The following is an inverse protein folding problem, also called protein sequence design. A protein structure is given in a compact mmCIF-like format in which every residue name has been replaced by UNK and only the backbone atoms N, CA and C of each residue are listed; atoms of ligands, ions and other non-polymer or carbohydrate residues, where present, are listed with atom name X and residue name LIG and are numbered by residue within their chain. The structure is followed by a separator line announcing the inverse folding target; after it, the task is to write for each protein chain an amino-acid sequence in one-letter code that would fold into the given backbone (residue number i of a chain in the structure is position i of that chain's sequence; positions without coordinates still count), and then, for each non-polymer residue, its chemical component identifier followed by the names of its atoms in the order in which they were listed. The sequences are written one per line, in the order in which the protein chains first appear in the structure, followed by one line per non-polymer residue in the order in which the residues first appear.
data_IF_916473546112
#
_entry.id   IF_916473546112
#
_cell.length_a   1.000
_cell.length_b   1.000
_cell.length_c   1.000
_cell.angle_alpha   90.00
_cell.angle_beta   90.00
_cell.angle_gamma   90.00
#
_symmetry.space_group_name_H-M   'P 1'
#
loop_
_entity.id
_entity.type
_entity.pdbx_description
1 polymer ?
#
# COMPACT_ATOMS: atom_id res chain seq x y z
N UNK A 1 -7.32 -6.33 2.52
CA UNK A 1 -7.37 -7.01 1.30
C UNK A 1 -7.35 -8.14 0.85
N UNK A 2 -7.44 -8.21 -0.15
CA UNK A 2 -7.18 -9.65 -0.50
C UNK A 2 -6.43 -9.75 -2.71
N UNK A 3 -5.17 -10.24 -2.84
CA UNK A 3 -5.63 -10.77 -4.62
C UNK A 3 -6.05 -11.91 -5.04
N UNK A 4 -7.16 -11.44 -6.00
CA UNK A 4 -7.70 -12.49 -6.84
C UNK A 4 -7.51 -13.14 -7.74
N UNK A 5 -7.53 -13.81 -8.21
CA UNK A 5 -6.73 -14.61 -10.12
C UNK A 5 -7.55 -13.93 -10.67
N UNK A 6 -8.78 -13.26 -11.10
CA UNK A 6 -9.43 -13.00 -11.99
C UNK A 6 -8.71 -11.56 -12.16
N UNK A 7 -7.92 -11.84 -13.86
CA UNK A 7 -7.58 -10.93 -14.51
C UNK A 7 -8.07 -9.21 -14.55
N UNK A 8 -9.47 -9.29 -14.34
CA UNK A 8 -10.39 -8.17 -14.73
C UNK A 8 -11.98 -8.17 -14.01
N UNK A 9 -12.03 -8.58 -12.62
CA UNK A 9 -12.57 -8.85 -11.66
C UNK A 9 -13.04 -7.13 -11.33
N UNK A 10 -14.61 -7.15 -10.97
CA UNK A 10 -15.62 -5.87 -10.60
C UNK A 10 -14.83 -5.53 -9.66
N UNK A 11 -14.35 -6.22 -8.53
CA UNK A 11 -13.44 -5.40 -7.39
C UNK A 11 -11.80 -5.07 -7.82
N UNK A 12 -11.75 -5.24 -9.23
CA UNK A 12 -9.91 -5.14 -9.29
C UNK A 12 -9.95 -3.49 -9.91
N UNK A 13 -10.70 -2.54 -9.83
CA UNK A 13 -10.72 -1.38 -10.53
C UNK A 13 -10.15 -0.56 -9.04
N UNK A 14 -9.37 0.41 -9.14
CA UNK A 14 -8.83 1.40 -8.03
C UNK A 14 -8.44 2.42 -8.84
N UNK A 15 -9.26 4.07 -8.45
CA UNK A 15 -8.91 5.40 -8.98
C UNK A 15 -7.96 6.01 -7.95
N UNK A 16 -6.41 6.27 -9.03
CA UNK A 16 -5.65 6.99 -8.34
C UNK A 16 -5.97 8.08 -7.80
N UNK A 17 -5.63 8.86 -7.17
CA UNK A 17 -5.96 10.53 -6.74
C UNK A 17 -4.37 11.00 -6.99
N UNK A 18 -3.38 12.26 -7.21
CA UNK A 18 -2.57 12.81 -7.27
C UNK A 18 -2.91 13.78 -5.60
N UNK A 19 -2.01 13.82 -4.98
CA UNK A 19 -2.59 14.75 -3.62
C UNK A 19 -2.27 16.41 -3.71
N UNK A 20 -0.73 16.12 -4.58
CA UNK A 20 -0.61 17.41 -5.26
C UNK A 20 -0.94 18.20 -6.44
N UNK A 21 -1.78 19.14 -6.45
CA UNK A 21 -2.37 19.39 -7.69
C UNK A 21 -1.86 19.78 -8.76
N UNK A 22 -0.81 18.44 -9.77
CA UNK A 22 -0.30 18.67 -10.82
C UNK A 22 -0.89 17.72 -11.64
N UNK A 23 -0.70 17.54 -12.40
CA UNK A 23 -1.89 16.66 -13.66
C UNK A 23 -1.06 15.30 -14.02
N UNK A 24 0.04 15.31 -13.53
CA UNK A 24 1.12 14.94 -13.81
C UNK A 24 2.24 14.25 -11.84
N UNK A 25 1.90 12.52 -11.72
CA UNK A 25 2.85 12.03 -10.63
C UNK A 25 4.30 12.22 -10.78
N UNK A 26 4.36 13.22 -10.25
CA UNK A 26 6.27 13.05 -10.50
C UNK A 26 6.58 11.71 -9.02
N UNK A 27 7.86 11.11 -9.57
CA UNK A 27 8.45 10.18 -8.73
C UNK A 27 9.30 10.99 -7.83
N UNK A 28 8.87 10.24 -6.45
CA UNK A 28 10.12 10.33 -5.29
C UNK A 28 9.22 12.00 -4.17
N UNK A 29 7.97 12.49 -4.99
CA UNK A 29 7.95 13.44 -4.74
C UNK A 29 6.20 14.26 -4.58
N UNK A 30 5.55 13.17 -5.61
CA UNK A 30 3.71 13.08 -5.30
C UNK A 30 3.57 11.79 -4.77
N UNK A 31 2.59 12.05 -3.75
CA UNK A 31 1.28 11.14 -3.23
C UNK A 31 0.53 10.39 -3.36
N UNK A 32 0.12 9.42 -3.67
CA UNK A 32 -0.80 9.10 -4.15
C UNK A 32 -1.82 8.20 -3.80
N UNK A 33 -3.26 8.66 -3.50
CA UNK A 33 -4.60 7.93 -2.53
C UNK A 33 -5.11 6.54 -3.91
N UNK A 34 -5.11 5.73 -3.33
CA UNK A 34 -6.26 4.46 -4.04
C UNK A 34 -7.62 4.42 -3.62
N UNK A 35 -8.27 4.93 -4.45
CA UNK A 35 -9.56 5.26 -3.85
C UNK A 35 -10.41 3.34 -4.81
N UNK A 36 -10.89 3.07 -3.72
CA UNK A 36 -11.61 1.65 -4.77
C UNK A 36 -12.61 2.18 -5.37
N UNK A 37 -12.99 1.74 -6.59
CA UNK A 37 -13.94 2.10 -7.50
C UNK A 37 -14.83 2.43 -7.45
N UNK A 38 -15.72 1.06 -6.34
CA UNK A 38 -17.08 0.76 -5.93
C UNK A 38 -17.35 1.39 -4.67
N UNK A 39 -16.68 2.08 -4.23
CA UNK A 39 -17.24 3.06 -2.62
C UNK A 39 -16.10 4.26 -3.08
N UNK A 40 -16.54 5.18 -1.59
CA UNK A 40 -15.43 6.11 -1.52
C UNK A 40 -14.40 5.66 -0.69
N UNK A 41 -14.25 4.26 -0.09
CA UNK A 41 -12.95 3.99 0.61
C UNK A 41 -12.10 3.71 -0.32
N UNK A 42 -10.87 4.16 0.45
CA UNK A 42 -9.40 3.71 0.23
C UNK A 42 -8.57 2.67 0.86
N UNK A 43 -7.29 2.35 0.03
CA UNK A 43 -6.41 1.70 0.40
C UNK A 43 -5.50 2.10 1.57
N UNK A 44 -5.17 1.41 2.59
CA UNK A 44 -4.61 1.89 3.45
C UNK A 44 -3.82 0.87 4.65
N UNK A 45 -3.22 1.59 5.53
CA UNK A 45 -2.46 0.77 6.93
C UNK A 45 -3.39 1.87 7.98
N UNK A 46 -3.42 1.29 9.10
CA UNK A 46 -4.12 1.70 10.74
C UNK A 46 -1.92 1.50 10.92
N UNK A 47 -1.86 2.65 12.09
CA UNK A 47 -0.60 2.66 12.43
C UNK A 47 -0.65 1.58 13.71
N UNK A 48 -0.50 0.97 14.10
CA UNK A 48 0.40 0.22 15.42
C UNK A 48 -1.01 -0.49 15.98
N UNK A 49 -2.36 -0.92 15.13
CA UNK A 49 -3.36 -1.66 15.88
C UNK A 49 -3.71 -3.04 15.36
N UNK A 50 -3.16 -3.16 13.85
CA UNK A 50 -3.86 -4.41 13.62
C UNK A 50 -2.17 -5.36 12.47
N UNK A 51 -2.34 -6.30 12.69
CA UNK A 51 -1.41 -7.43 12.73
C UNK A 51 -2.22 -8.02 11.44
N UNK A 52 -1.06 -8.54 10.26
CA UNK A 52 -1.97 -9.22 9.13
C UNK A 52 -2.72 -11.02 9.35
N UNK A 53 -3.54 -11.07 8.89
CA UNK A 53 -4.20 -12.32 9.53
C UNK A 53 -3.31 -13.58 9.46
N UNK A 54 -2.41 -13.78 8.80
CA UNK A 54 -0.96 -15.30 8.82
C UNK A 54 0.41 -14.64 9.12
N UNK A 55 1.04 -13.61 9.00
CA UNK A 55 2.52 -13.19 9.01
C UNK A 55 2.67 -12.22 9.77
N UNK A 56 1.58 -11.94 10.64
CA UNK A 56 1.44 -10.45 11.84
C UNK A 56 2.31 -9.31 10.89
N UNK A 57 2.76 -9.03 10.06
CA UNK A 57 2.61 -7.80 9.38
C UNK A 57 2.04 -6.50 9.32
N UNK A 58 2.30 -5.48 9.09
CA UNK A 58 1.23 -4.24 9.02
C UNK A 58 -0.20 -4.84 7.94
N UNK A 59 -1.39 -4.94 8.82
CA UNK A 59 -2.34 -5.38 7.82
C UNK A 59 -3.05 -3.85 6.41
N UNK A 60 -3.42 -4.47 5.86
CA UNK A 60 -3.71 -3.48 4.94
C UNK A 60 -5.41 -3.67 4.36
N UNK A 61 -5.88 -2.60 4.77
CA UNK A 61 -6.91 -2.56 5.05
C UNK A 61 -7.93 -1.52 4.00
N UNK A 62 -9.00 -1.51 3.44
CA UNK A 62 -9.58 -0.06 2.80
C UNK A 62 -10.98 0.44 4.26
N UNK A 63 -10.44 1.70 3.93
CA UNK A 63 -11.25 2.49 5.02
C UNK A 63 -12.18 3.84 4.27
N UNK A 64 -12.75 4.56 4.84
CA UNK A 64 -13.50 5.52 4.88
C UNK A 64 -12.26 6.76 4.93
N UNK A 65 -12.06 7.97 3.99
CA UNK A 65 -11.36 8.85 4.76
C UNK A 65 -12.32 9.99 5.38
N UNK A 66 -12.20 9.69 6.62
CA UNK A 66 -12.68 10.08 8.29
C UNK A 66 -11.61 11.60 7.71
N UNK A 67 -12.82 13.07 6.90
CA UNK A 67 -11.84 14.19 7.39
C UNK A 67 -11.58 14.51 8.79
N UNK A 68 -12.15 13.85 9.67
CA UNK A 68 -12.46 14.27 11.57
C UNK A 68 -10.87 13.96 12.04
N UNK A 69 -9.98 15.13 12.41
CA UNK A 69 -9.04 14.78 13.48
C UNK A 69 -9.16 13.67 13.68
N UNK A 70 -9.51 12.77 14.27
CA UNK A 70 -10.08 11.74 15.29
C UNK A 70 -9.18 10.32 14.55
N UNK A 71 -8.56 10.14 13.46
CA UNK A 71 -7.97 9.27 12.84
C UNK A 71 -6.91 9.61 12.85
N UNK A 72 -5.75 9.53 13.59
CA UNK A 72 -4.55 10.19 13.41
C UNK A 72 -3.79 8.67 13.15
N UNK A 73 -3.92 7.95 13.36
CA UNK A 73 -3.75 6.36 13.46
C UNK A 73 -3.53 6.16 12.06
N UNK A 74 -4.68 6.51 11.04
CA UNK A 74 -5.02 5.73 9.77
C UNK A 74 -4.33 6.71 8.24
N UNK A 75 -3.50 6.12 7.71
CA UNK A 75 -2.78 6.54 6.85
C UNK A 75 -2.70 5.82 5.28
N UNK A 76 -3.80 6.86 4.15
CA UNK A 76 -4.13 6.27 3.35
C UNK A 76 -3.11 6.53 1.95
N UNK A 77 -1.91 8.06 2.33
CA UNK A 77 -1.16 9.01 1.39
C UNK A 77 0.00 7.69 1.25
N UNK A 78 -0.07 7.29 -0.27
CA UNK A 78 1.10 6.31 -0.54
C UNK A 78 2.21 7.14 -1.33
N UNK A 79 3.30 7.04 -0.81
CA UNK A 79 5.14 7.22 -1.38
C UNK A 79 5.13 6.15 -2.14
N UNK A 80 5.34 6.87 -3.73
CA UNK A 80 5.81 5.72 -5.07
C UNK A 80 7.13 6.01 -5.58
N UNK A 81 7.92 4.73 -5.39
CA UNK A 81 9.13 5.23 -6.45
C UNK A 81 9.32 3.75 -7.83
N UNK A 82 10.04 4.37 -8.69
CA UNK A 82 10.44 3.13 -9.51
C UNK A 82 11.14 2.01 -9.13
N UNK A 83 10.93 0.99 -9.28
CA UNK A 83 11.41 -0.17 -8.97
C UNK A 83 13.10 -0.31 -9.46
N UNK A 84 13.17 0.49 -10.65
CA UNK A 84 14.73 0.25 -10.74
C UNK A 84 15.38 0.90 -9.96
N UNK A 85 16.68 0.50 -9.78
CA UNK A 85 17.91 1.10 -8.59
C UNK A 85 18.27 2.12 -9.32
N UNK A 86 18.20 3.45 -8.73
CA UNK A 86 18.93 4.78 -9.14
C UNK A 86 17.75 5.85 -8.83
N UNK A 87 18.04 7.27 -8.79
CA UNK A 87 17.46 8.27 -8.72
C UNK A 87 16.75 8.72 -9.82
N UNK A 88 15.71 8.02 -10.12
CA UNK A 88 14.25 8.10 -11.70
C UNK A 88 14.02 9.40 -11.25
N UNK A 89 13.94 10.25 -12.61
CA UNK A 89 13.47 11.53 -12.78
C UNK A 89 12.70 11.43 -13.24
N UNK A 90 10.96 11.50 -12.86
CA UNK A 90 10.08 11.90 -14.33
C UNK A 90 8.95 11.35 -13.74
N UNK A 91 7.79 11.38 -14.45
CA UNK A 91 6.48 11.20 -14.19
C UNK A 91 5.72 9.75 -14.11
N UNK A 92 4.65 9.01 -13.72
CA UNK A 92 4.56 8.09 -14.00
C UNK A 92 3.49 7.81 -14.65
N UNK A 93 3.73 6.68 -15.55
CA UNK A 93 3.77 5.97 -16.81
C UNK A 93 2.86 4.86 -16.66
N UNK A 94 1.69 4.31 -17.56
CA UNK A 94 1.57 3.08 -17.90
C UNK A 94 2.44 1.84 -17.75
N UNK A 95 2.50 0.59 -17.03
CA UNK A 95 3.74 -0.01 -17.33
C UNK A 95 4.66 0.13 -16.42
N UNK A 96 4.80 1.19 -16.14
CA UNK A 96 6.08 0.99 -14.87
C UNK A 96 6.05 0.10 -14.08
N UNK A 97 7.09 -0.42 -13.27
CA UNK A 97 7.19 -0.91 -12.08
C UNK A 97 7.52 -0.28 -10.96
N UNK A 98 6.27 -0.02 -9.95
CA UNK A 98 6.69 0.99 -9.11
C UNK A 98 6.34 0.15 -7.39
N UNK A 99 7.34 0.72 -6.51
CA UNK A 99 6.93 -0.16 -5.30
C UNK A 99 6.07 1.28 -4.53
N UNK A 100 5.10 0.93 -3.92
CA UNK A 100 4.13 1.69 -2.66
C UNK A 100 4.59 1.46 -1.60
N UNK A 101 4.81 2.70 -0.75
CA UNK A 101 5.25 2.39 0.43
C UNK A 101 4.51 3.59 1.33
N UNK A 102 4.67 3.89 2.78
CA UNK A 102 4.26 4.78 3.60
C UNK A 102 5.44 4.26 4.72
N UNK A 103 5.64 5.81 5.07
CA UNK A 103 6.49 6.29 6.61
C UNK A 103 5.31 6.23 7.88
N UNK A 104 5.21 5.16 8.69
CA UNK A 104 4.95 4.86 9.72
C UNK A 104 5.20 5.44 11.07
N UNK A 105 4.48 6.41 11.95
CA UNK A 105 5.07 7.13 12.61
C UNK A 105 4.91 6.21 14.17
N UNK A 106 3.71 5.04 14.52
CA UNK A 106 4.04 4.44 15.50
C UNK A 106 4.04 3.10 15.66
N UNK A 107 4.15 2.23 16.56
CA UNK A 107 4.46 0.92 16.30
C UNK A 107 3.25 -0.01 16.74
N UNK A 108 3.39 -1.06 17.19
CA UNK A 108 2.16 -1.80 17.47
C UNK A 108 1.31 -1.83 18.63
N UNK A 109 2.13 -1.02 19.51
CA UNK A 109 1.70 -0.95 20.97
C UNK A 109 1.25 0.93 20.84
N UNK A 110 1.13 1.63 19.73
CA UNK A 110 1.23 2.90 19.41
C UNK A 110 2.56 3.80 20.45
N UNK A 111 3.45 3.64 20.27
CA UNK A 111 4.43 4.08 20.78
C UNK A 111 4.96 4.60 19.25
N UNK A 112 5.68 6.39 19.60
CA UNK A 112 6.28 7.05 18.75
C UNK A 112 7.47 5.77 18.22
N UNK A 113 7.61 6.16 16.98
CA UNK A 113 8.95 5.65 16.44
C UNK A 113 10.17 6.35 15.82
N UNK A 114 10.94 6.98 16.47
CA UNK A 114 12.04 7.67 16.63
C UNK A 114 12.13 7.48 14.97
N UNK A 115 12.53 9.19 13.89
CA UNK A 115 12.72 8.78 12.87
C UNK A 115 11.64 8.06 11.47
N UNK A 116 10.42 7.58 12.33
CA UNK A 116 9.81 6.71 11.40
C UNK A 116 10.13 5.75 10.94
N UNK A 117 9.12 4.68 10.77
CA UNK A 117 9.52 3.17 9.83
C UNK A 117 8.95 3.33 8.57
N UNK A 118 9.44 3.14 7.38
CA UNK A 118 9.08 2.89 6.25
C UNK A 118 8.76 1.09 5.86
N UNK A 119 7.15 1.11 5.41
CA UNK A 119 6.88 -0.43 5.15
C UNK A 119 6.28 -0.09 3.58
N UNK A 120 6.43 -1.24 3.02
CA UNK A 120 6.36 -1.74 1.48
C UNK A 120 4.93 -2.33 1.11
N UNK A 121 3.43 -2.23 0.62
CA UNK A 121 2.95 -2.65 -0.05
C UNK A 121 3.53 -4.14 -0.35
N UNK A 122 3.07 -5.06 -0.30
CA UNK A 122 3.46 -6.12 -0.63
C UNK A 122 2.16 -7.97 -0.82
N UNK A 123 2.16 -8.16 -2.08
CA UNK A 123 1.57 -9.83 -2.17
C UNK A 123 2.42 -10.69 -1.82
N UNK A 124 2.13 -12.64 -1.51
CA UNK A 124 3.43 -13.56 -0.93
C UNK A 124 2.20 -14.63 -1.47
N UNK A 125 3.13 -15.72 -1.27
CA UNK A 125 2.37 -17.17 -1.69
C UNK A 125 1.91 -17.52 -0.32
N UNK A 126 1.68 -16.77 0.94
CA UNK A 126 0.80 -17.21 1.89
C UNK A 126 -0.83 -16.70 1.99
N UNK A 127 -1.09 -17.34 2.35
CA UNK A 127 -3.27 -17.91 2.25
C UNK A 127 -3.52 -17.19 3.68
N UNK A 128 -4.91 -17.03 3.39
CA UNK A 128 -5.80 -16.74 4.98
C UNK A 128 -7.35 -17.17 4.16
N UNK A 129 -8.30 -18.06 5.21
CA UNK A 129 -9.24 -18.39 5.01
C UNK A 129 -10.26 -17.44 5.15
N UNK A 130 -11.44 -17.01 4.62
CA UNK A 130 -12.65 -16.42 5.00
C UNK A 130 -13.90 -17.35 4.25
N UNK A 131 -14.34 -17.95 5.50
CA UNK A 131 -15.63 -19.26 5.64
C UNK A 131 -14.97 -20.24 4.97
N UNK A 132 -15.52 -20.52 3.74
CA UNK A 132 -14.72 -21.65 3.07
C UNK A 132 -14.00 -21.33 1.48
N UNK A 133 -13.31 -19.82 1.32
CA UNK A 133 -12.98 -19.79 0.61
C UNK A 133 -11.15 -19.03 0.89
N UNK A 134 -10.49 -19.20 0.29
CA UNK A 134 -8.87 -19.27 0.51
C UNK A 134 -8.59 -18.41 -0.32
N UNK A 135 -7.54 -16.97 0.00
CA UNK A 135 -7.14 -15.58 -0.65
C UNK A 135 -6.00 -15.94 -0.40
N UNK A 136 -5.13 -14.90 -1.06
CA UNK A 136 -3.37 -14.70 -1.11
C UNK A 136 -3.77 -13.37 -0.16
N UNK A 137 -2.67 -13.34 0.44
CA UNK A 137 -2.02 -12.81 1.99
C UNK A 137 -1.83 -11.11 1.34
N UNK A 138 -2.44 -10.03 1.32
CA UNK A 138 -1.69 -8.43 1.56
C UNK A 138 -1.54 -8.13 2.65
N UNK A 139 0.12 -7.37 2.50
CA UNK A 139 0.42 -6.79 3.63
C UNK A 139 1.34 -5.48 3.38
N UNK A 140 1.53 -5.13 4.36
CA UNK A 140 3.21 -4.22 4.49
C UNK A 140 3.70 -4.73 5.29
N UNK A 141 5.35 -4.92 4.76
CA UNK A 141 6.60 -5.19 5.74
C UNK A 141 7.38 -3.91 5.45
N UNK A 142 8.20 -4.08 6.38
CA UNK A 142 9.56 -3.36 6.47
C UNK A 142 10.99 -4.10 6.23
N UNK A 143 10.63 -5.33 5.62
CA UNK A 143 12.42 -5.99 5.13
C UNK A 143 12.99 -5.27 4.16
N UNK A 144 14.00 -6.01 3.83
CA UNK A 144 14.63 -5.14 2.54
C UNK A 144 13.52 -5.73 1.13
N UNK A 145 13.91 -4.95 0.27
CA UNK A 145 13.28 -5.03 -1.07
C UNK A 145 14.21 -6.55 -1.40
N UNK A 146 13.37 -7.46 -2.33
CA UNK A 146 13.63 -8.22 -3.27
C UNK A 146 12.89 -9.12 -3.54
N UNK A 147 13.00 -10.42 -4.34
CA UNK A 147 12.32 -11.11 -4.71
C UNK A 147 10.60 -10.73 -5.54
N UNK A 148 9.96 -10.67 -4.55
CA UNK A 148 8.20 -9.94 -5.18
C UNK A 148 7.99 -8.56 -5.35
N UNK A 149 8.96 -8.16 -4.37
CA UNK A 149 8.90 -6.53 -4.41
C UNK A 149 10.13 -6.08 -5.70
N UNK A 150 10.86 -6.27 -6.38
CA UNK A 150 11.80 -6.06 -7.92
C UNK A 150 11.94 -6.97 -8.61
N UNK A 151 11.40 -6.30 -9.99
CA UNK A 151 11.68 -7.28 -11.18
C UNK A 151 12.82 -7.92 -11.19
N UNK A 152 13.16 -8.99 -11.30
CA UNK A 152 14.21 -9.94 -12.00
C UNK A 152 14.28 -9.72 -13.13
N UNK A 153 15.58 -9.38 -13.45
CA UNK A 153 16.23 -9.08 -14.70
C UNK A 153 15.50 -10.20 -15.64
N UNK A 154 14.89 -10.56 -16.55
CA UNK A 154 14.36 -11.64 -16.99
C UNK A 154 15.64 -11.28 -18.87
#
# INVERSE_FOLDING_TARGET
VFVDNSKFGPNSLWKIRFNNSNELATYGSTRITLRYDKSDKFLGIYYGYYKSPSTNHTEVVISVSCNNMSNYYWVKDWEFNHAKVGNYQGFLKSNDIINLRIKKSYDFNGNLIPNGQVVYLRSHDIQFNVGNDTFQEVVCHNERLGGNDEVSKL
#
